data_IF_593788566640
#
_entry.id   IF_593788566640
#
_cell.length_a   1.000
_cell.length_b   1.000
_cell.length_c   1.000
_cell.angle_alpha   90.00
_cell.angle_beta   90.00
_cell.angle_gamma   90.00
#
_symmetry.space_group_name_H-M   'P 1'
#
loop_
_entity.id
_entity.type
_entity.pdbx_description
1 polymer ?
#
# COMPACT_ATOMS: atom_id res chain seq x y z
N UNK A 1 16.42 61.56 -8.93
CA UNK A 1 16.36 60.25 -9.02
C UNK A 1 15.77 59.29 -8.40
N UNK A 2 15.05 58.15 -8.93
CA UNK A 2 14.05 57.30 -8.46
C UNK A 2 14.68 56.28 -8.69
N UNK A 3 15.12 55.28 -7.53
CA UNK A 3 15.32 54.20 -7.12
C UNK A 3 14.05 53.56 -7.32
N UNK A 4 14.14 52.67 -8.29
CA UNK A 4 13.16 51.72 -8.49
C UNK A 4 13.54 50.53 -7.89
N UNK A 5 12.79 49.67 -6.75
CA UNK A 5 13.33 48.72 -6.23
C UNK A 5 12.36 47.62 -6.77
N UNK A 6 12.78 46.90 -7.55
CA UNK A 6 12.31 45.81 -8.29
C UNK A 6 12.29 44.95 -7.24
N UNK A 7 10.98 44.67 -6.75
CA UNK A 7 10.97 43.24 -5.44
C UNK A 7 10.68 42.67 -6.38
N UNK A 8 11.72 41.57 -6.92
CA UNK A 8 11.34 40.04 -7.09
C UNK A 8 10.82 39.23 -6.66
N UNK A 9 9.31 39.44 -5.99
CA UNK A 9 8.81 38.35 -5.75
C UNK A 9 9.41 36.99 -6.34
N UNK A 10 10.04 36.31 -6.18
CA UNK A 10 10.07 34.89 -5.80
C UNK A 10 9.13 34.24 -5.43
N UNK A 11 8.27 33.59 -6.43
CA UNK A 11 7.11 32.89 -6.08
C UNK A 11 7.64 31.53 -6.12
N UNK A 12 8.16 31.18 -4.70
CA UNK A 12 8.46 30.04 -4.37
C UNK A 12 7.00 29.45 -4.69
N UNK A 13 6.79 29.05 -5.85
CA UNK A 13 5.79 27.54 -6.20
C UNK A 13 6.25 26.44 -5.35
N UNK A 14 6.47 25.89 -4.21
CA UNK A 14 6.28 25.14 -3.09
C UNK A 14 5.35 23.90 -4.36
N UNK A 15 6.10 23.93 -5.58
CA UNK A 15 5.40 21.77 -5.51
C UNK A 15 4.90 20.98 -4.61
N UNK A 16 4.77 20.94 -3.85
CA UNK A 16 4.20 19.70 -2.90
C UNK A 16 4.64 18.56 -4.14
N UNK A 17 5.20 18.17 -4.37
CA UNK A 17 5.07 16.50 -5.27
C UNK A 17 5.40 15.69 -3.98
N UNK A 18 3.85 15.58 -3.83
CA UNK A 18 3.03 14.29 -3.06
C UNK A 18 3.82 13.52 -3.38
N UNK A 19 4.48 12.52 -2.71
CA UNK A 19 5.79 11.56 -2.84
C UNK A 19 4.99 10.69 -2.97
N UNK A 20 4.60 10.04 -4.20
CA UNK A 20 4.33 9.45 -4.97
C UNK A 20 4.85 7.91 -4.43
N UNK A 21 3.63 6.94 -3.78
CA UNK A 21 4.43 6.01 -3.11
C UNK A 21 5.01 4.40 -4.85
N UNK A 22 6.53 4.43 -4.49
CA UNK A 22 6.96 3.87 -5.49
C UNK A 22 7.44 2.33 -4.78
N UNK A 23 6.57 1.07 -4.34
CA UNK A 23 7.12 -0.06 -4.09
C UNK A 23 6.82 -0.79 -4.97
N UNK A 24 6.67 -0.58 -6.37
CA UNK A 24 6.39 -1.40 -7.42
C UNK A 24 7.92 -3.14 -7.61
N UNK A 25 8.83 -2.66 -6.71
CA UNK A 25 10.09 -3.45 -6.58
C UNK A 25 9.78 -4.57 -5.70
N UNK A 26 8.99 -4.39 -4.64
CA UNK A 26 8.87 -5.44 -3.44
C UNK A 26 8.00 -6.17 -4.01
N UNK A 27 8.23 -6.88 -2.95
CA UNK A 27 6.98 -8.64 -3.15
C UNK A 27 6.41 -8.59 -2.36
N UNK A 28 5.08 -9.21 -2.32
CA UNK A 28 4.23 -9.31 -1.28
C UNK A 28 5.26 -9.87 0.26
N UNK A 29 5.75 -10.68 0.03
CA UNK A 29 6.19 -11.68 1.11
C UNK A 29 7.29 -10.44 1.57
N UNK A 30 7.99 -9.63 1.20
CA UNK A 30 8.77 -8.57 1.40
C UNK A 30 8.49 -8.02 3.16
N UNK A 31 6.48 -8.05 3.26
CA UNK A 31 6.15 -6.88 3.84
C UNK A 31 6.26 -8.07 5.47
N UNK A 32 6.92 -8.85 5.65
CA UNK A 32 7.05 -9.32 6.41
C UNK A 32 8.01 -9.59 7.31
N UNK A 33 9.17 -9.12 6.42
CA UNK A 33 10.68 -8.42 7.02
C UNK A 33 10.12 -6.55 7.39
N UNK A 34 9.69 -6.19 6.84
CA UNK A 34 9.33 -5.09 7.31
C UNK A 34 8.67 -5.08 8.48
N UNK A 35 7.16 -5.79 8.30
CA UNK A 35 6.75 -6.43 10.23
C UNK A 35 7.87 -6.31 11.41
N UNK A 36 9.00 -7.68 11.14
CA UNK A 36 9.73 -7.66 11.55
C UNK A 36 10.67 -6.67 12.35
N UNK A 37 11.15 -5.70 11.39
CA UNK A 37 11.88 -4.69 11.80
C UNK A 37 11.07 -3.53 12.56
N UNK A 38 9.95 -3.64 12.68
CA UNK A 38 9.44 -2.89 13.31
C UNK A 38 8.98 -3.62 14.67
N UNK A 39 9.79 -4.62 14.97
CA UNK A 39 9.60 -5.70 16.15
C UNK A 39 8.05 -6.70 16.16
N UNK A 40 7.36 -6.65 15.05
CA UNK A 40 6.42 -7.05 14.65
C UNK A 40 6.67 -8.61 15.11
N UNK A 41 5.99 -9.38 15.79
CA UNK A 41 5.90 -11.33 15.19
C UNK A 41 5.63 -11.49 14.47
N UNK A 42 5.92 -12.28 13.45
CA UNK A 42 5.45 -12.78 12.23
C UNK A 42 5.38 -14.54 12.63
N UNK A 43 4.03 -15.00 12.25
CA UNK A 43 4.32 -16.41 12.55
C UNK A 43 4.14 -17.11 11.58
N UNK A 44 3.71 -16.92 10.78
CA UNK A 44 4.26 -17.31 9.13
C UNK A 44 4.13 -16.66 7.80
N UNK A 45 4.34 -17.13 7.10
CA UNK A 45 4.42 -16.42 5.51
C UNK A 45 3.60 -17.53 4.56
N UNK A 46 3.03 -17.27 3.85
CA UNK A 46 3.37 -18.74 3.04
C UNK A 46 2.39 -17.44 1.54
N UNK A 47 2.52 -18.38 0.22
CA UNK A 47 2.07 -17.65 -1.13
C UNK A 47 0.86 -17.96 -1.18
N UNK A 48 -0.07 -17.17 -1.50
CA UNK A 48 -1.43 -17.28 -2.17
C UNK A 48 -1.96 -17.17 -3.62
N UNK A 49 -2.94 -17.47 -3.76
CA UNK A 49 -3.02 -17.49 -5.50
C UNK A 49 -3.46 -16.34 -5.53
N UNK A 50 -2.80 -15.65 -6.53
CA UNK A 50 -3.59 -13.49 -6.79
C UNK A 50 -4.69 -13.92 -7.50
N UNK A 51 -5.31 -15.01 -7.78
CA UNK A 51 -6.12 -14.97 -9.03
C UNK A 51 -7.50 -14.52 -8.64
N UNK A 52 -7.89 -15.23 -7.34
CA UNK A 52 -9.29 -14.31 -7.45
C UNK A 52 -9.82 -13.12 -6.80
N UNK A 53 -8.65 -11.90 -6.82
CA UNK A 53 -8.40 -10.35 -6.79
C UNK A 53 -7.73 -9.84 -8.13
N UNK A 54 -7.74 -10.76 -9.26
CA UNK A 54 -6.70 -10.32 -10.37
C UNK A 54 -4.99 -9.66 -9.90
N UNK A 55 -4.84 -9.92 -8.97
CA UNK A 55 -3.23 -9.41 -8.39
C UNK A 55 -2.10 -10.13 -9.85
N UNK A 56 -0.99 -9.34 -9.22
CA UNK A 56 -0.22 -10.41 -10.03
C UNK A 56 0.47 -11.33 -9.09
N UNK A 57 0.96 -10.72 -7.80
CA UNK A 57 1.41 -11.90 -6.99
C UNK A 57 0.38 -11.43 -5.38
N UNK A 58 0.88 -12.19 -4.71
CA UNK A 58 0.34 -12.66 -3.30
C UNK A 58 1.01 -13.92 -2.55
N UNK A 59 0.72 -12.97 -1.17
CA UNK A 59 1.12 -13.49 -0.22
C UNK A 59 0.06 -13.33 1.15
N UNK A 60 0.01 -14.02 1.96
CA UNK A 60 -0.35 -14.14 3.57
C UNK A 60 0.03 -14.15 4.64
N UNK A 61 0.51 -13.21 5.81
CA UNK A 61 1.16 -12.78 6.70
C UNK A 61 0.56 -13.38 7.59
N UNK A 62 0.82 -14.16 8.69
CA UNK A 62 0.30 -14.58 9.65
C UNK A 62 0.20 -13.33 11.14
N UNK A 63 0.02 -12.87 11.68
CA UNK A 63 0.33 -11.43 12.77
C UNK A 63 -0.65 -11.61 13.70
N UNK A 64 -0.90 -12.21 15.00
CA UNK A 64 -1.29 -12.13 16.38
C UNK A 64 -2.56 -13.09 15.99
N UNK A 65 -2.26 -14.29 15.48
CA UNK A 65 -3.12 -16.00 15.24
C UNK A 65 -4.51 -15.26 14.21
N UNK A 66 -4.23 -13.93 13.25
CA UNK A 66 -5.00 -13.64 11.87
C UNK A 66 -3.96 -13.47 10.68
N UNK A 67 -4.11 -13.88 9.28
CA UNK A 67 -3.55 -13.45 8.33
C UNK A 67 -4.09 -12.27 7.77
N UNK A 68 -2.99 -11.70 7.21
CA UNK A 68 -3.18 -10.33 6.62
C UNK A 68 -3.11 -11.01 4.77
N UNK A 69 -4.04 -10.57 4.43
CA UNK A 69 -3.76 -10.78 2.66
C UNK A 69 -2.64 -9.41 1.84
N UNK A 70 -1.57 -9.65 1.58
CA UNK A 70 -0.88 -8.69 0.81
C UNK A 70 -1.14 -8.94 -0.86
N UNK A 71 -1.58 -8.22 -1.56
CA UNK A 71 -2.00 -8.53 -2.76
C UNK A 71 -1.14 -7.15 -3.40
N UNK A 72 -0.07 -7.91 -4.27
CA UNK A 72 0.26 -7.12 -5.18
C UNK A 72 0.15 -6.90 -6.92
N UNK A 73 -0.19 -5.59 -7.01
CA UNK A 73 -0.61 -4.81 -9.06
C UNK A 73 1.11 -4.55 -9.31
N UNK A 74 1.05 -4.92 -10.70
CA UNK A 74 2.07 -4.66 -10.97
C UNK A 74 1.82 -3.25 -11.78
N UNK A 75 2.24 -1.81 -11.48
CA UNK A 75 1.77 -0.57 -11.72
C UNK A 75 2.54 -0.72 -13.13
N UNK A 76 3.27 -1.15 -13.35
CA UNK A 76 3.58 -0.90 -14.98
C UNK A 76 3.16 -1.56 -15.59
N UNK A 77 2.13 -2.98 -15.40
CA UNK A 77 1.17 -3.26 -16.59
C UNK A 77 -0.21 -2.62 -16.46
N UNK A 78 -0.69 -1.89 -17.94
CA UNK A 78 -1.73 -1.14 -17.93
C UNK A 78 -3.14 -1.40 -17.22
N UNK A 79 -3.29 -2.82 -17.29
CA UNK A 79 -4.44 -3.83 -16.64
C UNK A 79 -4.84 -3.63 -15.38
N UNK A 80 -2.92 -4.40 -14.80
CA UNK A 80 -2.95 -3.70 -13.17
C UNK A 80 -3.34 -2.67 -12.78
N UNK A 81 -2.41 -1.37 -13.05
CA UNK A 81 -3.04 -0.22 -12.82
C UNK A 81 -4.30 0.24 -12.90
N UNK A 82 -4.89 -0.05 -13.86
CA UNK A 82 -6.48 0.15 -14.00
C UNK A 82 -7.13 -0.48 -12.73
N UNK A 83 -6.61 -2.14 -12.58
CA UNK A 83 -7.44 -2.89 -11.65
C UNK A 83 -7.52 -2.32 -10.14
N UNK A 84 -6.01 -1.96 -10.15
CA UNK A 84 -5.41 -1.18 -8.45
C UNK A 84 -6.36 0.09 -8.28
N UNK A 85 -6.46 1.16 -9.67
CA UNK A 85 -6.83 2.78 -9.52
C UNK A 85 -8.52 2.17 -9.34
N UNK A 86 -9.35 1.14 -9.74
CA UNK A 86 -10.30 0.55 -9.19
C UNK A 86 -10.90 0.51 -7.91
N UNK A 87 -9.98 -0.49 -7.38
CA UNK A 87 -9.80 -0.60 -5.85
C UNK A 87 -9.75 0.31 -5.19
N UNK A 88 -9.29 1.44 -5.43
CA UNK A 88 -8.12 2.84 -4.88
C UNK A 88 -10.01 3.77 -4.60
N UNK A 89 -10.52 3.61 -5.68
CA UNK A 89 -11.51 3.45 -5.81
C UNK A 89 -12.76 3.57 -4.78
N UNK A 90 -12.88 2.55 -4.80
CA UNK A 90 -14.13 1.60 -3.89
C UNK A 90 -13.04 1.18 -2.93
N UNK A 91 -11.66 1.31 -2.48
CA UNK A 91 -11.72 0.66 -0.92
C UNK A 91 -12.21 -0.51 -0.12
N UNK A 92 -12.51 -1.12 -1.04
CA UNK A 92 -13.11 -2.73 -0.97
C UNK A 92 -12.90 -3.49 -1.89
N UNK A 93 -12.63 -4.79 -1.69
CA UNK A 93 -12.52 -6.09 -2.40
C UNK A 93 -14.28 -6.71 -2.09
N UNK A 94 -14.92 -7.03 -2.86
CA UNK A 94 -16.08 -7.87 -3.10
C UNK A 94 -15.71 -9.54 -3.16
N UNK A 95 -16.11 -10.00 -2.33
CA UNK A 95 -15.79 -12.06 -2.21
C UNK A 95 -17.19 -12.49 -2.43
N UNK A 96 -18.01 -12.77 -3.21
CA UNK A 96 -19.29 -13.78 -3.55
C UNK A 96 -20.47 -12.13 -3.06
N UNK A 97 -19.93 -11.06 -3.52
CA UNK A 97 -20.76 -10.14 -3.46
C UNK A 97 -21.15 -8.94 -2.39
N UNK A 98 -20.18 -9.58 -1.41
CA UNK A 98 -19.89 -9.39 0.55
C UNK A 98 -18.72 -8.09 0.31
N UNK A 99 -18.77 -7.24 0.43
CA UNK A 99 -17.69 -6.31 0.46
C UNK A 99 -16.82 -6.10 1.67
N UNK A 100 -15.99 -6.13 1.76
CA UNK A 100 -14.76 -6.20 2.80
C UNK A 100 -13.95 -5.13 2.64
N UNK A 101 -13.46 -4.16 3.46
CA UNK A 101 -12.61 -2.69 3.52
C UNK A 101 -10.84 -3.39 3.24
N UNK A 102 -10.25 -2.59 2.55
CA UNK A 102 -9.04 -2.98 2.20
C UNK A 102 -8.18 -1.33 2.54
N UNK A 103 -6.81 -2.16 2.37
CA UNK A 103 -5.88 -0.62 3.10
C UNK A 103 -4.83 -0.77 1.66
N UNK A 104 -4.56 0.38 0.92
CA UNK A 104 -3.73 0.65 -0.45
C UNK A 104 -2.32 1.35 0.24
N UNK A 105 -1.86 0.87 -0.35
CA UNK A 105 -0.34 1.25 0.18
C UNK A 105 0.77 1.53 -1.30
N UNK A 106 0.42 2.24 -2.15
CA UNK A 106 1.69 2.03 -3.66
C UNK A 106 0.77 1.01 -4.68
N UNK A 107 1.95 -0.39 -4.52
CA UNK A 107 1.29 -0.91 -5.43
C UNK A 107 0.34 -2.35 -4.74
N UNK A 108 0.50 -2.02 -3.41
CA UNK A 108 -0.17 -3.06 -2.76
C UNK A 108 -1.61 -3.18 -2.08
N UNK A 109 -2.28 -3.87 -1.95
CA UNK A 109 -3.81 -3.87 -1.48
C UNK A 109 -3.51 -4.73 0.27
N UNK A 110 -3.97 -4.88 1.05
CA UNK A 110 -3.36 -5.21 2.23
C UNK A 110 -5.44 -5.68 2.53
N UNK A 111 -5.45 -7.13 2.42
CA UNK A 111 -6.87 -7.73 3.23
C UNK A 111 -6.83 -8.19 4.51
N UNK A 112 -7.92 -8.21 5.39
CA UNK A 112 -7.87 -8.77 6.57
C UNK A 112 -7.46 -8.77 7.64
N UNK A 113 -7.04 -7.02 7.57
CA UNK A 113 -6.81 -6.05 8.49
C UNK A 113 -7.67 -5.84 9.98
N UNK A 114 -8.33 -5.38 9.24
CA UNK A 114 -9.54 -4.54 9.71
C UNK A 114 -9.86 -5.62 11.67
N UNK A 115 -10.40 -6.88 11.59
CA UNK A 115 -10.19 -7.56 12.85
C UNK A 115 -8.83 -8.13 13.23
N UNK A 116 -7.25 -7.76 13.01
CA UNK A 116 -6.41 -7.81 13.72
C UNK A 116 -5.91 -6.84 14.91
N UNK A 117 -5.86 -7.84 15.73
CA UNK A 117 -5.04 -7.28 17.17
C UNK A 117 -4.37 -5.97 17.29
N UNK A 118 -3.56 -6.66 16.43
CA UNK A 118 -2.02 -5.95 16.01
C UNK A 118 -2.02 -4.19 15.02
N UNK A 119 -3.27 -4.23 14.57
CA UNK A 119 -4.02 -3.07 13.43
C UNK A 119 -3.01 -2.42 13.45
N UNK A 120 -2.85 -1.58 14.53
CA UNK A 120 -2.30 0.00 14.99
C UNK A 120 -0.96 -0.37 14.36
N UNK A 121 0.08 -1.40 14.57
CA UNK A 121 0.90 -1.26 14.43
C UNK A 121 1.41 -1.54 13.33
N UNK A 122 0.42 -2.42 12.61
CA UNK A 122 0.61 -3.22 11.46
C UNK A 122 0.30 -2.09 10.27
N UNK A 123 -0.46 -0.86 10.61
CA UNK A 123 -0.69 0.19 9.99
C UNK A 123 0.93 1.45 9.69
N UNK A 124 1.13 1.57 11.10
CA UNK A 124 2.41 2.01 10.81
C UNK A 124 3.70 1.45 9.81
N UNK A 125 3.92 0.19 9.90
CA UNK A 125 4.64 -0.81 8.70
C UNK A 125 4.22 -0.71 7.74
N UNK A 126 2.87 -0.50 7.41
CA UNK A 126 2.58 -0.30 5.98
C UNK A 126 3.17 0.84 5.16
N UNK A 127 2.51 2.34 6.14
CA UNK A 127 3.38 3.82 5.74
C UNK A 127 4.85 3.54 5.69
N UNK A 128 5.59 2.64 5.88
CA UNK A 128 6.95 2.22 5.13
C UNK A 128 7.21 1.55 4.84
N UNK A 129 6.47 0.83 3.85
CA UNK A 129 6.68 -0.08 2.45
C UNK A 129 6.94 0.13 1.55
N UNK A 130 8.20 0.84 1.35
CA UNK A 130 8.55 1.65 0.14
C UNK A 130 10.12 1.61 0.10
#
# INVERSE_FOLDING_TARGET
>A
MRHRMWIFSALLTLFATGCAVNNNYLRPEDFADYLRRDGIRVESVRKVPPDPFRASDAAAVKVADSEIGVYKYDTTAGAQRRRLKWIENEKRLYINGIPYPVRIYGSFVFFGLERNPAKRKILRTIEKFN
#
